data_IF_933904236192
#
_entry.id   IF_933904236192
#
_cell.length_a   1.000
_cell.length_b   1.000
_cell.length_c   1.000
_cell.angle_alpha   90.00
_cell.angle_beta   90.00
_cell.angle_gamma   90.00
#
_symmetry.space_group_name_H-M   'P 1'
#
loop_
_entity.id
_entity.type
_entity.pdbx_description
1 polymer ?
#
# COMPACT_ATOMS: atom_id res chain seq x y z
N UNK A 1 -16.40 19.37 3.16
CA UNK A 1 -17.42 19.04 4.56
C UNK A 1 -16.12 18.37 5.78
N UNK A 2 -15.60 18.53 6.38
CA UNK A 2 -14.79 17.88 7.43
C UNK A 2 -15.31 17.99 8.95
N UNK A 3 -16.79 18.70 9.04
CA UNK A 3 -17.52 18.74 10.24
C UNK A 3 -18.00 17.53 10.66
N UNK A 4 -18.50 16.66 9.56
CA UNK A 4 -19.11 15.85 9.93
C UNK A 4 -18.46 14.60 10.29
N UNK A 5 -17.47 13.95 9.49
CA UNK A 5 -16.11 13.36 9.35
C UNK A 5 -16.08 13.25 11.31
N UNK A 6 -15.06 14.38 11.76
CA UNK A 6 -15.14 14.46 13.00
C UNK A 6 -15.85 14.09 14.59
N UNK A 7 -17.13 14.04 14.02
CA UNK A 7 -18.42 14.04 14.89
C UNK A 7 -18.55 13.04 14.83
N UNK A 8 -18.28 12.00 13.37
CA UNK A 8 -18.73 11.05 13.47
C UNK A 8 -17.84 9.67 14.55
N UNK A 9 -16.56 10.30 15.04
CA UNK A 9 -15.73 9.26 15.85
C UNK A 9 -16.00 9.76 17.44
N UNK A 10 -16.49 10.89 17.67
CA UNK A 10 -16.68 11.01 19.10
C UNK A 10 -17.48 10.04 19.89
N UNK A 11 -17.54 9.99 21.37
CA UNK A 11 -19.16 9.15 21.69
C UNK A 11 -20.30 9.66 22.14
N UNK A 12 -20.17 11.06 22.60
CA UNK A 12 -21.20 11.68 21.78
C UNK A 12 -21.67 11.89 20.86
N UNK A 13 -21.76 11.58 19.95
CA UNK A 13 -22.78 11.62 18.68
C UNK A 13 -24.50 11.21 18.68
N UNK A 14 -25.03 11.67 18.96
CA UNK A 14 -26.45 11.46 18.23
C UNK A 14 -26.85 11.30 16.88
N UNK A 15 -27.48 10.25 16.22
CA UNK A 15 -28.28 10.36 15.28
C UNK A 15 -29.43 9.77 14.79
N UNK A 16 -30.43 11.42 14.34
CA UNK A 16 -31.74 10.50 14.46
C UNK A 16 -32.37 11.39 12.75
N UNK A 17 -33.14 10.62 12.05
CA UNK A 17 -33.42 10.80 11.18
C UNK A 17 -34.62 12.35 11.07
N UNK A 18 -35.32 12.26 11.70
CA UNK A 18 -35.80 13.82 12.21
C UNK A 18 -34.69 15.11 12.01
N UNK A 19 -33.28 15.15 12.69
CA UNK A 19 -32.39 16.07 13.24
C UNK A 19 -31.11 15.89 12.85
N UNK A 20 -31.30 14.66 11.95
CA UNK A 20 -29.79 14.46 11.29
C UNK A 20 -28.59 13.97 12.55
N UNK A 21 -27.38 14.43 12.63
CA UNK A 21 -26.33 14.55 13.55
C UNK A 21 -26.50 15.45 14.55
N UNK A 22 -26.48 14.97 16.02
CA UNK A 22 -26.80 16.26 17.20
C UNK A 22 -25.68 15.74 18.54
N UNK A 23 -25.18 17.01 18.77
CA UNK A 23 -24.53 16.88 20.01
C UNK A 23 -24.92 16.17 21.21
N UNK A 24 -24.66 14.63 21.56
CA UNK A 24 -25.67 14.50 22.81
C UNK A 24 -24.89 15.21 24.40
N UNK A 25 -24.41 16.37 24.50
CA UNK A 25 -24.10 16.82 25.35
C UNK A 25 -24.76 18.35 25.47
N UNK A 26 -24.71 18.84 24.20
CA UNK A 26 -25.78 20.09 23.85
C UNK A 26 -27.14 20.25 23.38
N UNK A 27 -27.43 19.22 23.28
CA UNK A 27 -28.49 18.95 22.23
C UNK A 27 -28.74 19.59 20.84
N UNK A 28 -27.73 20.06 20.56
CA UNK A 28 -27.15 21.18 19.53
C UNK A 28 -26.47 20.48 18.16
N UNK A 29 -27.34 20.57 16.98
CA UNK A 29 -26.29 20.45 15.43
C UNK A 29 -24.97 21.28 15.99
N UNK A 30 -23.90 20.19 15.21
CA UNK A 30 -22.42 20.29 15.71
C UNK A 30 -22.23 21.48 14.85
N UNK A 31 -21.50 22.78 15.44
CA UNK A 31 -21.22 24.04 15.19
C UNK A 31 -19.67 23.97 15.27
N UNK A 32 -18.74 23.63 14.74
CA UNK A 32 -17.57 23.43 14.99
C UNK A 32 -16.69 24.60 13.76
N UNK A 33 -16.28 25.34 13.87
CA UNK A 33 -15.42 26.41 13.16
C UNK A 33 -14.12 25.95 13.18
N UNK A 34 -13.45 25.27 14.16
CA UNK A 34 -12.12 23.95 14.11
C UNK A 34 -11.83 22.95 14.89
N UNK A 35 -12.56 23.09 16.01
CA UNK A 35 -12.53 22.04 17.11
C UNK A 35 -13.41 22.19 17.91
N UNK A 36 -13.35 20.53 18.22
CA UNK A 36 -14.16 20.20 19.48
C UNK A 36 -13.30 20.15 21.42
N UNK A 37 -13.71 21.03 21.92
CA UNK A 37 -13.10 21.19 22.93
C UNK A 37 -13.48 19.83 24.52
N UNK A 38 -14.64 19.31 24.06
CA UNK A 38 -14.90 18.07 25.01
C UNK A 38 -14.90 16.63 23.83
N UNK A 39 -14.52 16.98 22.99
CA UNK A 39 -13.92 16.07 21.92
C UNK A 39 -13.89 14.27 23.28
N UNK A 40 -14.96 12.98 22.95
CA UNK A 40 -14.27 11.84 23.23
C UNK A 40 -14.41 10.89 22.17
N UNK A 41 -13.23 10.56 21.84
CA UNK A 41 -13.03 9.35 21.04
C UNK A 41 -13.74 8.08 21.45
N UNK A 42 -14.21 7.48 20.25
CA UNK A 42 -15.24 6.12 20.68
C UNK A 42 -13.99 4.99 21.06
N UNK A 43 -14.68 4.26 22.21
CA UNK A 43 -13.68 2.68 22.00
C UNK A 43 -13.42 2.23 20.74
N UNK A 44 -14.39 1.76 19.68
CA UNK A 44 -14.01 1.25 18.91
C UNK A 44 -12.87 1.76 17.75
N UNK A 45 -13.07 3.76 17.64
CA UNK A 45 -12.03 4.43 17.13
C UNK A 45 -10.67 4.03 17.65
N UNK A 46 -10.55 3.96 19.53
CA UNK A 46 -9.10 3.60 19.57
C UNK A 46 -8.15 2.84 19.30
N UNK A 47 -9.33 1.62 19.57
CA UNK A 47 -9.58 -0.26 19.07
C UNK A 47 -9.14 -0.10 17.38
N UNK A 48 -9.43 0.55 16.78
CA UNK A 48 -8.90 0.49 15.42
C UNK A 48 -7.91 1.06 14.91
N UNK A 49 -7.55 2.42 15.75
CA UNK A 49 -6.13 2.77 15.37
C UNK A 49 -4.85 1.92 15.79
N UNK A 50 -5.38 1.09 17.21
CA UNK A 50 -4.47 0.16 18.11
C UNK A 50 -4.27 -0.46 17.00
N UNK A 51 -5.13 -1.32 16.45
CA UNK A 51 -5.16 -2.33 14.97
C UNK A 51 -4.14 -2.04 14.19
N UNK A 52 -4.37 -0.78 13.77
CA UNK A 52 -4.05 0.08 12.20
C UNK A 52 -2.53 0.25 12.58
N UNK A 53 -2.02 -0.15 13.69
CA UNK A 53 -0.75 0.92 13.85
C UNK A 53 -0.04 -0.74 14.44
N UNK A 54 -0.79 -2.12 14.75
CA UNK A 54 -0.27 -3.63 14.75
C UNK A 54 0.17 -3.89 13.10
N UNK A 55 -0.96 -3.61 12.17
CA UNK A 55 -0.84 -4.04 11.02
C UNK A 55 -0.05 -3.49 10.03
N UNK A 56 0.43 -2.15 10.66
CA UNK A 56 1.70 -1.60 9.77
C UNK A 56 2.73 -1.83 11.00
N UNK A 57 2.94 -2.65 11.70
CA UNK A 57 4.33 -2.81 12.17
C UNK A 57 4.07 -4.53 11.85
N UNK A 58 3.20 -5.41 11.38
CA UNK A 58 2.91 -6.56 10.97
C UNK A 58 3.55 -6.47 9.41
N UNK A 59 3.05 -5.38 8.65
CA UNK A 59 3.25 -5.49 6.94
C UNK A 59 4.66 -4.95 7.28
N UNK A 60 5.07 -4.33 7.66
CA UNK A 60 6.98 -3.71 7.94
C UNK A 60 7.52 -4.95 8.02
N UNK A 61 7.26 -6.25 8.79
CA UNK A 61 8.15 -7.05 8.98
C UNK A 61 8.56 -7.94 8.13
N UNK A 62 7.94 -7.97 7.17
CA UNK A 62 7.48 -8.48 5.33
C UNK A 62 9.22 -8.02 4.78
N UNK A 63 9.21 -6.74 4.82
CA UNK A 63 10.23 -5.84 3.98
C UNK A 63 11.24 -6.83 3.62
N UNK A 64 12.05 -6.99 4.44
CA UNK A 64 13.23 -7.76 3.91
C UNK A 64 12.74 -9.06 2.95
N UNK A 65 12.06 -10.04 3.11
CA UNK A 65 11.11 -10.94 2.74
C UNK A 65 10.75 -10.54 1.14
N UNK A 66 10.39 -9.73 1.05
CA UNK A 66 9.69 -9.09 -0.40
C UNK A 66 10.64 -8.75 -1.27
N UNK A 67 11.47 -8.04 -0.36
CA UNK A 67 13.37 -7.04 -1.17
C UNK A 67 13.88 -8.18 -1.56
N UNK A 68 14.10 -9.70 -0.97
CA UNK A 68 14.70 -10.30 -1.15
C UNK A 68 14.14 -11.44 -2.56
N UNK A 69 12.90 -11.67 -2.44
CA UNK A 69 12.40 -11.68 -3.45
C UNK A 69 12.24 -11.27 -4.89
N UNK A 70 12.12 -10.15 -4.76
CA UNK A 70 11.93 -9.09 -5.95
C UNK A 70 13.69 -9.55 -6.15
N UNK A 71 14.62 -9.32 -5.50
CA UNK A 71 16.12 -9.06 -6.19
C UNK A 71 16.40 -10.64 -6.95
N UNK A 72 15.78 -11.50 -6.22
CA UNK A 72 15.99 -12.95 -6.49
C UNK A 72 15.61 -12.74 -8.07
N UNK A 73 14.17 -12.74 -8.44
CA UNK A 73 13.22 -12.66 -9.44
C UNK A 73 14.13 -11.56 -10.54
N UNK A 74 14.88 -10.56 -9.98
CA UNK A 74 15.53 -9.82 -11.13
C UNK A 74 16.75 -10.09 -11.70
N UNK A 75 17.53 -10.90 -10.92
CA UNK A 75 18.90 -11.21 -10.79
C UNK A 75 18.63 -12.51 -12.08
N UNK A 76 17.82 -13.40 -11.77
CA UNK A 76 17.73 -14.38 -12.52
C UNK A 76 16.58 -14.51 -13.61
N UNK A 77 15.62 -13.06 -14.20
CA UNK A 77 15.55 -12.61 -15.11
C UNK A 77 16.11 -11.99 -16.04
N UNK A 78 17.34 -11.68 -15.60
CA UNK A 78 18.04 -10.50 -16.13
C UNK A 78 19.37 -11.54 -16.73
N UNK A 79 19.67 -12.51 -15.95
CA UNK A 79 20.40 -13.82 -16.32
C UNK A 79 20.17 -14.53 -17.76
N UNK A 80 18.17 -14.52 -17.29
CA UNK A 80 17.97 -15.66 -18.99
C UNK A 80 18.15 -14.90 -20.25
N UNK A 81 17.81 -13.06 -20.04
CA UNK A 81 17.47 -12.20 -20.87
C UNK A 81 19.33 -12.04 -21.55
N UNK A 82 20.12 -12.00 -21.00
CA UNK A 82 21.34 -12.44 -21.21
C UNK A 82 22.17 -13.36 -22.07
N UNK A 83 21.35 -14.50 -21.43
CA UNK A 83 21.33 -15.73 -22.62
C UNK A 83 20.75 -15.69 -24.26
N UNK A 84 19.41 -15.11 -24.03
CA UNK A 84 18.78 -14.75 -25.68
C UNK A 84 19.54 -13.86 -26.01
N UNK A 85 20.42 -12.99 -25.49
CA UNK A 85 21.20 -12.12 -26.42
C UNK A 85 22.23 -12.64 -26.97
N UNK A 86 23.04 -13.96 -26.35
CA UNK A 86 23.61 -14.69 -26.91
C UNK A 86 23.67 -15.49 -27.89
N UNK A 87 22.70 -15.79 -27.29
CA UNK A 87 21.36 -16.82 -28.87
C UNK A 87 21.49 -15.60 -30.26
N UNK A 88 21.28 -14.74 -30.17
CA UNK A 88 20.74 -13.62 -31.00
C UNK A 88 22.15 -13.73 -31.71
N UNK A 89 23.25 -13.32 -31.21
CA UNK A 89 24.45 -13.54 -31.63
C UNK A 89 24.66 -14.64 -32.79
N UNK A 90 24.49 -15.77 -31.84
CA UNK A 90 25.21 -17.19 -32.85
C UNK A 90 24.01 -17.07 -34.28
N UNK A 91 22.92 -16.99 -33.71
CA UNK A 91 21.86 -16.88 -34.85
C UNK A 91 22.19 -15.97 -36.13
N UNK A 92 22.63 -14.86 -35.88
CA UNK A 92 23.20 -13.76 -36.82
C UNK A 92 24.57 -14.12 -37.48
N UNK A 93 25.47 -14.72 -37.01
CA UNK A 93 26.66 -15.31 -37.44
C UNK A 93 26.53 -16.53 -37.97
N UNK A 94 25.78 -17.21 -38.08
CA UNK A 94 25.31 -18.31 -38.86
C UNK A 94 24.33 -17.70 -40.09
N UNK A 95 24.75 -18.11 -41.33
CA UNK A 95 23.83 -17.53 -42.52
C UNK A 95 22.71 -18.28 -42.25
N UNK A 96 21.65 -17.44 -42.43
CA UNK A 96 20.18 -17.72 -42.61
C UNK A 96 19.38 -18.93 -43.11
N UNK A 97 20.35 -19.59 -42.93
CA UNK A 97 20.25 -21.48 -43.06
C UNK A 97 18.85 -22.30 -42.06
N UNK A 98 18.62 -23.21 -41.95
CA UNK A 98 17.40 -23.50 -41.23
C UNK A 98 18.03 -23.74 -39.75
N UNK A 99 19.61 -23.96 -39.77
CA UNK A 99 19.97 -23.45 -38.30
C UNK A 99 19.74 -22.28 -37.92
N UNK A 100 19.83 -21.05 -38.28
CA UNK A 100 20.40 -19.68 -37.64
C UNK A 100 18.39 -19.18 -37.14
N UNK A 101 17.41 -19.83 -38.25
CA UNK A 101 16.05 -19.59 -38.22
C UNK A 101 15.98 -20.47 -36.63
N UNK A 102 16.28 -21.51 -36.28
CA UNK A 102 16.01 -22.04 -35.25
C UNK A 102 16.55 -21.54 -33.61
N UNK A 103 17.48 -21.17 -33.59
CA UNK A 103 18.27 -20.08 -32.57
C UNK A 103 17.85 -18.89 -32.63
N UNK A 104 17.12 -18.16 -33.65
CA UNK A 104 16.19 -16.82 -33.71
C UNK A 104 14.66 -17.11 -33.33
N UNK A 105 14.71 -18.34 -33.53
CA UNK A 105 12.72 -18.62 -32.58
C UNK A 105 13.03 -18.63 -31.40
N UNK A 106 14.14 -19.52 -30.67
CA UNK A 106 14.54 -20.27 -29.51
C UNK A 106 15.02 -18.53 -28.59
N UNK A 107 15.78 -17.93 -29.52
CA UNK A 107 16.32 -16.39 -28.59
C UNK A 107 14.95 -15.43 -28.15
N UNK A 108 14.31 -15.69 -29.10
CA UNK A 108 12.66 -14.55 -28.67
C UNK A 108 12.08 -15.47 -27.54
N UNK A 109 11.92 -16.70 -28.07
CA UNK A 109 11.55 -17.36 -26.41
C UNK A 109 11.57 -17.24 -25.01
N UNK A 110 13.14 -17.34 -25.19
CA UNK A 110 13.97 -17.03 -23.68
C UNK A 110 13.65 -15.33 -23.57
N UNK A 111 13.93 -14.94 -24.36
CA UNK A 111 13.41 -13.28 -24.25
C UNK A 111 12.43 -12.96 -23.73
N UNK A 112 11.25 -13.51 -24.18
CA UNK A 112 10.44 -13.18 -22.98
C UNK A 112 9.69 -14.12 -22.15
N UNK A 113 10.52 -15.11 -21.80
CA UNK A 113 10.30 -15.89 -20.76
C UNK A 113 11.19 -15.32 -19.61
N UNK A 114 12.04 -14.79 -19.83
CA UNK A 114 13.12 -13.55 -18.80
C UNK A 114 12.68 -12.20 -19.11
N UNK A 115 12.00 -11.98 -19.84
CA UNK A 115 11.11 -10.55 -19.75
C UNK A 115 9.58 -10.72 -18.19
N UNK A 116 8.88 -12.07 -18.35
CA UNK A 116 7.94 -12.28 -17.48
C UNK A 116 8.46 -12.71 -16.40
N UNK A 117 9.86 -13.71 -16.22
CA UNK A 117 10.31 -13.33 -14.94
C UNK A 117 10.74 -12.06 -14.25
N UNK A 118 11.30 -11.22 -15.00
CA UNK A 118 11.35 -9.63 -14.37
C UNK A 118 9.95 -9.52 -14.18
N UNK A 119 9.23 -8.93 -14.89
CA UNK A 119 7.42 -8.81 -14.25
C UNK A 119 7.22 -9.12 -13.10
N UNK A 120 7.17 -10.42 -12.74
CA UNK A 120 6.92 -11.39 -11.28
C UNK A 120 7.47 -10.40 -10.78
N UNK A 121 9.00 -10.32 -10.41
CA UNK A 121 9.88 -9.61 -9.65
C UNK A 121 8.92 -8.08 -9.10
N UNK A 122 8.25 -7.17 -10.09
CA UNK A 122 8.02 -6.40 -10.33
C UNK A 122 6.74 -6.05 -9.22
N UNK A 123 6.14 -7.49 -9.53
CA UNK A 123 4.64 -7.65 -9.37
C UNK A 123 4.42 -7.99 -7.77
N UNK A 124 5.40 -8.80 -7.72
CA UNK A 124 5.44 -9.19 -6.05
C UNK A 124 6.44 -7.97 -5.04
N UNK A 125 7.30 -7.03 -5.55
CA UNK A 125 7.08 -5.98 -5.03
C UNK A 125 6.36 -4.79 -4.68
N UNK A 126 5.60 -4.41 -5.66
CA UNK A 126 4.10 -4.47 -6.00
C UNK A 126 3.14 -4.92 -4.52
N UNK A 127 3.17 -5.64 -4.18
CA UNK A 127 1.87 -6.53 -3.74
C UNK A 127 2.31 -6.02 -2.16
N UNK A 128 3.56 -5.78 -1.87
CA UNK A 128 4.18 -5.34 -0.33
C UNK A 128 4.16 -3.81 -0.42
N UNK A 129 4.17 -2.97 -1.35
CA UNK A 129 4.29 -1.41 -1.38
C UNK A 129 3.41 -1.04 -1.31
N UNK A 130 2.08 -1.72 -1.96
CA UNK A 130 0.67 -0.97 -2.18
C UNK A 130 -0.10 -1.00 -0.65
N UNK A 131 -0.39 -1.92 -0.38
CA UNK A 131 -0.91 -2.45 0.86
C UNK A 131 -0.54 -1.28 2.50
N UNK A 132 0.87 -1.37 2.17
CA UNK A 132 2.15 -0.81 3.70
C UNK A 132 1.99 0.93 3.29
N UNK A 133 1.56 1.51 1.75
CA UNK A 133 1.57 2.71 1.56
C UNK A 133 -0.03 2.90 1.53
N UNK A 134 -1.24 2.41 1.30
CA UNK A 134 -2.44 2.68 1.91
C UNK A 134 -2.75 2.46 3.53
N UNK A 135 -2.13 1.28 4.25
CA UNK A 135 -2.15 1.57 5.98
C UNK A 135 -1.31 2.70 6.26
N UNK A 136 -0.29 3.42 5.74
CA UNK A 136 0.52 4.61 6.27
C UNK A 136 -0.13 6.20 5.48
N UNK A 137 -0.95 5.74 4.72
CA UNK A 137 -1.85 6.90 3.95
C UNK A 137 -3.33 7.15 5.49
N UNK A 138 -3.72 6.06 5.42
CA UNK A 138 -4.87 6.23 6.36
C UNK A 138 -4.33 6.62 8.15
N UNK A 139 -3.48 6.09 8.14
CA UNK A 139 -2.85 6.38 9.53
C UNK A 139 -2.41 7.76 9.69
N UNK A 140 -1.49 8.18 8.22
CA UNK A 140 -1.60 9.84 7.95
C UNK A 140 -2.92 10.78 8.34
N UNK A 141 -4.03 10.16 7.78
CA UNK A 141 -5.09 11.59 7.71
C UNK A 141 -5.78 11.19 9.67
N UNK A 142 -5.48 10.15 10.06
CA UNK A 142 -5.98 9.99 11.54
C UNK A 142 -4.85 10.54 12.20
N UNK A 143 -3.80 10.78 12.15
CA UNK A 143 -2.76 11.34 13.15
C UNK A 143 -2.78 12.97 12.76
N UNK A 144 -3.04 13.40 11.54
CA UNK A 144 -3.96 14.66 11.31
C UNK A 144 -4.92 15.10 11.95
N UNK A 145 -6.05 13.96 12.22
CA UNK A 145 -6.92 14.71 13.15
C UNK A 145 -6.86 14.59 14.53
N UNK A 146 -6.02 13.70 15.18
CA UNK A 146 -5.53 13.24 16.52
C UNK A 146 -4.15 14.82 17.10
N UNK A 147 -3.40 15.27 15.64
CA UNK A 147 -3.03 16.52 16.40
C UNK A 147 -3.42 17.64 16.43
N UNK A 148 -4.99 18.06 15.88
CA UNK A 148 -5.57 19.08 15.30
C UNK A 148 -5.93 18.82 17.35
N UNK A 149 -6.49 17.73 18.17
CA UNK A 149 -7.06 17.74 19.21
C UNK A 149 -5.97 17.61 20.27
N UNK A 150 -4.38 17.94 20.16
CA UNK A 150 -3.63 17.58 21.02
C UNK A 150 -3.54 16.36 21.68
N UNK A 151 -4.31 14.99 21.08
CA UNK A 151 -4.60 13.90 22.08
C UNK A 151 -3.38 13.51 21.15
N UNK A 152 -2.83 13.43 20.03
CA UNK A 152 -1.12 12.47 19.71
C UNK A 152 -0.38 12.08 20.77
N UNK A 153 -0.43 12.60 21.82
CA UNK A 153 0.64 12.70 23.10
C UNK A 153 0.28 11.35 23.77
N UNK A 154 -1.04 11.02 23.46
CA UNK A 154 -1.79 9.95 24.68
C UNK A 154 -1.91 8.84 24.32
N UNK A 155 -1.63 8.87 23.11
CA UNK A 155 -2.28 6.98 21.87
C UNK A 155 -0.48 6.47 21.28
N UNK A 156 0.29 7.11 22.31
CA UNK A 156 1.95 6.33 21.73
C UNK A 156 1.96 5.65 23.22
N UNK A 157 1.50 5.35 24.23
CA UNK A 157 1.66 4.12 25.56
C UNK A 157 1.04 3.09 25.19
#
# INVERSE_FOLDING_TARGET
>A
MLQTRHFNLCEHSKRSLKHGITCGLTNKKPDFIEFCPNIKFTEAFNNSYKSLNSDIKIARKGKIVAYIKFALLIIIGLFVILKSYYLLIEANTRDYSRSGYHYFKLAILVLILGSAIVKLGFISLSNYIKPLRELKFEKKEIDLILRKYNKYKSTKL
#
